data_IF_960560503731
#
_entry.id   IF_960560503731
#
_cell.length_a   1.000
_cell.length_b   1.000
_cell.length_c   1.000
_cell.angle_alpha   90.00
_cell.angle_beta   90.00
_cell.angle_gamma   90.00
#
_symmetry.space_group_name_H-M   'P 1'
#
loop_
_entity.id
_entity.type
_entity.pdbx_description
1 polymer ?
#
# COMPACT_ATOMS: atom_id res chain seq x y z
N UNK A 1 0.53 -20.49 36.91
CA UNK A 1 -0.22 -19.27 36.60
C UNK A 1 -1.22 -19.98 35.71
N UNK A 2 -2.13 -20.41 36.74
CA UNK A 2 -3.23 -21.25 36.20
C UNK A 2 -5.04 -20.48 36.66
N UNK A 3 -5.08 -19.16 37.09
CA UNK A 3 -5.59 -18.26 37.64
C UNK A 3 -5.50 -16.95 36.96
N UNK A 4 -5.03 -16.32 35.66
CA UNK A 4 -4.23 -15.12 35.18
C UNK A 4 -5.74 -14.73 35.03
N UNK A 5 -6.19 -13.75 35.19
CA UNK A 5 -7.13 -12.68 35.29
C UNK A 5 -6.98 -12.23 34.03
N UNK A 6 -7.84 -11.17 33.05
CA UNK A 6 -7.43 -10.17 32.83
C UNK A 6 -7.91 -8.66 33.61
N UNK A 7 -6.91 -7.50 33.16
CA UNK A 7 -7.88 -6.33 33.64
C UNK A 7 -9.13 -6.04 33.59
N UNK A 8 -9.76 -6.72 32.87
CA UNK A 8 -11.27 -6.17 32.58
C UNK A 8 -11.74 -7.41 33.07
N UNK A 9 -11.91 -8.25 33.18
CA UNK A 9 -12.26 -9.68 34.33
C UNK A 9 -11.95 -9.05 35.28
N UNK A 10 -10.85 -8.84 36.01
CA UNK A 10 -11.05 -7.74 37.37
C UNK A 10 -11.80 -6.97 37.38
N UNK A 11 -12.39 -5.86 36.82
CA UNK A 11 -12.67 -5.08 36.99
C UNK A 11 -14.34 -5.49 36.54
N UNK A 12 -14.70 -6.25 35.88
CA UNK A 12 -16.15 -6.96 35.94
C UNK A 12 -16.25 -7.41 37.13
N UNK A 13 -15.39 -8.28 37.90
CA UNK A 13 -15.67 -8.38 39.10
C UNK A 13 -16.04 -8.10 40.37
N UNK A 14 -15.61 -6.36 40.34
CA UNK A 14 -16.04 -5.43 40.96
C UNK A 14 -15.36 -4.12 40.50
N UNK A 15 -16.72 -3.51 40.24
CA UNK A 15 -16.93 -3.09 39.17
C UNK A 15 -16.57 -0.95 40.00
N UNK A 16 -16.98 -1.34 40.81
CA UNK A 16 -16.53 -0.20 42.19
C UNK A 16 -15.18 0.26 41.93
N UNK A 17 -14.31 -0.30 42.20
CA UNK A 17 -12.79 -0.89 42.04
C UNK A 17 -12.19 -0.11 40.82
N UNK A 18 -12.89 -0.01 39.90
CA UNK A 18 -12.24 0.51 38.64
C UNK A 18 -11.54 1.98 38.76
N UNK A 19 -12.36 2.74 39.52
CA UNK A 19 -11.50 4.17 39.55
C UNK A 19 -9.79 3.81 40.47
N UNK A 20 -9.95 3.14 41.40
CA UNK A 20 -8.87 2.86 42.41
C UNK A 20 -7.84 2.61 41.01
N UNK A 21 -8.37 1.57 41.11
CA UNK A 21 -7.15 0.47 40.01
C UNK A 21 -6.88 1.10 39.02
N UNK A 22 -7.35 2.12 38.58
CA UNK A 22 -6.73 2.83 37.07
C UNK A 22 -5.91 3.87 37.84
N UNK A 23 -6.26 4.49 38.81
CA UNK A 23 -5.97 5.57 39.76
C UNK A 23 -4.34 4.81 39.85
N UNK A 24 -4.12 3.89 40.76
CA UNK A 24 -2.78 3.15 41.19
C UNK A 24 -2.26 2.72 39.23
N UNK A 25 -2.85 1.99 38.60
CA UNK A 25 -2.05 1.94 37.60
C UNK A 25 -1.17 3.24 36.73
N UNK A 26 -2.12 3.83 37.11
CA UNK A 26 -1.54 5.40 36.27
C UNK A 26 -0.72 5.64 36.77
N UNK A 27 -0.24 5.80 38.20
CA UNK A 27 0.60 6.59 39.13
C UNK A 27 1.97 5.44 38.90
N UNK A 28 1.73 4.31 39.07
CA UNK A 28 2.28 3.22 38.63
C UNK A 28 3.52 3.28 37.13
N UNK A 29 2.52 3.76 36.20
CA UNK A 29 3.13 3.93 34.79
C UNK A 29 3.54 4.84 34.79
N UNK A 30 3.19 6.20 34.96
CA UNK A 30 3.70 7.28 34.96
C UNK A 30 4.99 7.57 35.80
N UNK A 31 5.34 6.43 36.63
CA UNK A 31 6.84 6.47 37.71
C UNK A 31 7.63 5.85 36.66
N UNK A 32 7.36 4.67 36.12
CA UNK A 32 8.17 3.83 34.91
C UNK A 32 8.34 4.74 33.57
N UNK A 33 7.51 4.98 33.27
CA UNK A 33 8.05 6.51 32.02
C UNK A 33 9.11 7.26 32.49
N UNK A 34 8.66 7.98 34.07
CA UNK A 34 9.91 8.89 34.14
C UNK A 34 10.88 8.65 34.33
N UNK A 35 11.49 7.23 34.89
CA UNK A 35 12.55 6.57 34.67
C UNK A 35 13.08 5.48 33.75
N UNK A 36 12.41 6.01 32.16
CA UNK A 36 12.90 5.66 31.17
C UNK A 36 12.56 3.94 30.87
N UNK A 37 12.07 3.50 31.84
CA UNK A 37 11.35 1.97 31.59
C UNK A 37 10.66 0.96 30.57
N UNK A 38 10.00 2.82 29.98
CA UNK A 38 9.11 2.41 29.49
C UNK A 38 9.40 0.78 28.35
N UNK A 39 10.29 0.46 27.61
CA UNK A 39 11.03 -0.09 26.80
C UNK A 39 10.75 -1.69 27.15
N UNK A 40 10.48 -1.93 28.38
CA UNK A 40 10.02 -2.98 28.27
C UNK A 40 8.59 -3.49 27.88
N UNK A 41 8.87 -4.60 27.86
CA UNK A 41 7.08 -4.91 26.95
C UNK A 41 6.08 -5.49 28.05
N UNK A 42 6.20 -5.62 28.94
CA UNK A 42 5.52 -6.09 30.38
C UNK A 42 5.11 -4.71 30.46
N UNK A 43 5.61 -3.40 30.32
CA UNK A 43 4.88 -1.82 30.55
C UNK A 43 4.53 -1.01 29.11
N UNK A 44 4.48 -2.36 27.72
CA UNK A 44 3.73 -2.28 27.12
C UNK A 44 2.33 -2.35 27.18
N UNK A 45 2.07 -4.17 27.72
CA UNK A 45 0.95 -3.93 27.80
C UNK A 45 0.14 -3.83 28.92
N UNK A 46 0.64 -3.47 30.03
CA UNK A 46 0.11 -2.64 30.95
C UNK A 46 -0.40 -1.11 30.85
N UNK A 47 0.57 -0.29 30.07
CA UNK A 47 -0.04 0.48 29.32
C UNK A 47 -1.22 0.18 28.35
N UNK A 48 -1.26 -0.52 27.32
CA UNK A 48 -2.39 -1.17 26.79
C UNK A 48 -3.44 -1.67 27.65
N UNK A 49 -3.47 -2.17 28.47
CA UNK A 49 -4.60 -2.57 29.79
C UNK A 49 -5.29 -1.06 29.94
N UNK A 50 -4.19 -0.11 30.26
CA UNK A 50 -4.34 1.29 31.06
C UNK A 50 -5.61 1.70 29.83
N UNK A 51 -5.49 1.97 28.54
CA UNK A 51 -5.91 2.87 27.24
C UNK A 51 -7.16 2.50 27.34
N UNK A 52 -7.19 0.85 27.76
CA UNK A 52 -8.91 0.39 26.55
C UNK A 52 -9.72 0.38 28.11
N UNK A 53 -9.06 0.72 29.65
CA UNK A 53 -10.44 0.66 30.51
C UNK A 53 -9.74 2.27 30.78
N UNK A 54 -9.62 3.17 30.70
CA UNK A 54 -9.27 4.53 31.12
C UNK A 54 -10.15 5.38 30.51
N UNK A 55 -10.98 6.21 31.43
CA UNK A 55 -11.92 7.32 31.06
C UNK A 55 -10.96 8.22 30.62
N UNK A 56 -11.47 9.64 29.28
CA UNK A 56 -11.22 10.61 28.41
C UNK A 56 -9.94 10.97 29.24
N UNK A 57 -10.29 11.38 30.51
CA UNK A 57 -9.17 12.75 31.26
C UNK A 57 -7.86 11.73 31.83
N UNK A 58 -8.46 10.13 32.32
CA UNK A 58 -7.46 9.79 32.34
C UNK A 58 -6.09 9.40 31.26
N UNK A 59 -7.05 9.29 30.39
CA UNK A 59 -6.33 8.84 28.75
C UNK A 59 -5.76 10.00 28.62
N UNK A 60 -6.18 11.13 28.72
CA UNK A 60 -5.07 12.38 28.30
C UNK A 60 -4.66 12.73 28.72
N UNK A 61 -4.39 12.83 30.12
CA UNK A 61 -3.34 13.13 30.78
C UNK A 61 -2.25 11.38 30.84
N UNK A 62 -2.60 10.16 30.65
CA UNK A 62 -1.40 9.25 30.25
C UNK A 62 -0.66 9.41 29.17
N UNK A 63 -1.66 10.16 27.53
CA UNK A 63 -0.61 10.22 26.22
C UNK A 63 0.53 11.85 26.69
N UNK A 64 -0.47 12.74 27.64
CA UNK A 64 0.90 13.47 27.67
C UNK A 64 2.30 12.93 28.24
N UNK A 65 2.05 12.03 29.42
CA UNK A 65 3.05 11.30 30.17
C UNK A 65 3.96 10.67 29.11
N UNK A 66 3.43 10.11 27.84
CA UNK A 66 4.06 8.87 27.12
C UNK A 66 4.33 9.86 25.83
N UNK A 67 4.14 10.59 25.03
CA UNK A 67 4.10 10.92 23.61
C UNK A 67 5.42 10.81 22.89
N UNK A 68 6.06 11.77 24.13
CA UNK A 68 7.51 11.73 23.64
C UNK A 68 8.28 10.20 23.71
N UNK A 69 8.33 9.13 24.19
CA UNK A 69 8.89 8.02 24.26
C UNK A 69 8.02 6.41 23.05
N UNK A 70 7.09 7.33 22.64
CA UNK A 70 6.07 5.72 21.55
C UNK A 70 6.98 5.28 21.00
N UNK A 71 8.06 6.47 20.35
CA UNK A 71 9.49 5.48 19.65
C UNK A 71 10.08 4.52 19.87
N UNK A 72 9.64 4.09 21.29
CA UNK A 72 10.64 3.21 22.09
C UNK A 72 9.95 2.28 21.86
N UNK A 73 8.45 2.36 22.07
CA UNK A 73 7.63 0.81 21.88
C UNK A 73 6.46 0.29 21.15
N UNK A 74 6.82 1.23 19.60
CA UNK A 74 5.90 0.72 18.82
C UNK A 74 6.22 -0.37 17.57
N UNK A 75 7.49 -0.96 18.05
CA UNK A 75 8.21 -2.08 17.35
C UNK A 75 7.56 -3.69 18.07
N UNK A 76 6.42 -3.25 18.83
CA UNK A 76 5.58 -4.59 19.93
C UNK A 76 4.31 -4.49 18.83
N UNK A 77 3.39 -4.99 18.80
CA UNK A 77 2.10 -5.49 19.22
C UNK A 77 1.23 -4.50 20.05
N UNK A 78 1.67 -4.39 21.50
CA UNK A 78 0.98 -3.93 22.16
C UNK A 78 1.35 -2.27 22.50
N UNK A 79 3.06 -1.99 22.30
CA UNK A 79 3.17 -1.02 22.11
C UNK A 79 2.67 -0.22 21.24
N UNK A 80 2.58 -0.46 19.69
CA UNK A 80 1.78 0.02 18.40
C UNK A 80 0.51 0.10 18.79
N UNK A 81 -0.16 -0.41 19.28
CA UNK A 81 -1.25 -0.44 19.66
C UNK A 81 -1.61 0.67 20.41
N UNK A 82 -0.97 1.30 21.23
CA UNK A 82 -0.61 2.16 22.43
C UNK A 82 -0.45 3.28 21.88
N UNK A 83 0.85 3.30 20.66
CA UNK A 83 0.65 4.71 20.09
C UNK A 83 -0.54 4.80 18.98
N UNK A 84 -1.23 3.94 18.42
CA UNK A 84 -2.02 4.26 17.94
C UNK A 84 -3.32 4.90 18.20
N UNK A 85 -3.47 4.37 19.47
CA UNK A 85 -4.54 4.96 20.78
C UNK A 85 -4.15 6.90 21.03
N UNK A 86 -2.89 7.15 20.90
CA UNK A 86 -2.01 8.21 21.62
C UNK A 86 -2.75 9.00 20.40
N UNK A 87 -1.84 8.95 19.00
CA UNK A 87 -2.56 9.26 17.66
C UNK A 87 -4.14 9.25 17.66
N UNK A 88 -5.02 8.97 17.62
CA UNK A 88 -6.43 9.19 17.68
C UNK A 88 -6.90 10.15 19.03
N UNK A 89 -6.42 9.59 20.09
CA UNK A 89 -7.06 10.46 21.18
C UNK A 89 -6.48 11.57 21.42
N UNK A 90 -5.14 12.12 21.22
CA UNK A 90 -4.36 12.90 21.65
C UNK A 90 -4.90 14.29 20.56
N UNK A 91 -4.26 15.94 22.02
CA UNK A 91 -4.80 16.25 20.66
C UNK A 91 -3.66 16.74 19.25
N UNK A 92 -3.59 17.86 19.03
CA UNK A 92 -2.75 18.15 17.84
C UNK A 92 -1.59 18.88 18.12
N UNK A 93 -1.36 19.24 19.55
CA UNK A 93 0.24 19.41 20.43
C UNK A 93 0.80 17.69 20.94
N UNK A 94 -0.05 16.89 21.15
CA UNK A 94 0.36 15.58 21.41
C UNK A 94 0.49 14.88 19.84
N UNK A 95 -0.21 15.12 18.77
CA UNK A 95 0.57 14.10 17.56
C UNK A 95 1.49 15.44 17.27
N UNK A 96 1.51 16.31 17.13
CA UNK A 96 3.02 16.98 16.30
C UNK A 96 4.40 16.51 17.43
N UNK A 97 4.52 15.93 18.54
CA UNK A 97 4.99 15.81 19.61
C UNK A 97 5.49 13.94 18.73
N UNK A 98 4.58 13.22 19.14
CA UNK A 98 5.15 12.09 18.05
C UNK A 98 5.29 12.13 17.06
N UNK A 99 4.44 12.32 16.34
CA UNK A 99 5.43 12.87 14.70
C UNK A 99 6.45 13.29 14.42
N UNK A 100 7.05 14.23 15.48
CA UNK A 100 8.57 15.31 15.55
C UNK A 100 9.57 13.40 16.02
N UNK A 101 9.16 12.81 17.13
CA UNK A 101 9.80 11.65 17.90
C UNK A 101 10.17 10.64 16.67
N UNK A 102 9.43 10.27 15.83
CA UNK A 102 9.81 9.68 14.59
C UNK A 102 10.93 9.90 13.74
N UNK A 103 11.07 11.18 14.03
CA UNK A 103 12.27 11.51 12.99
C UNK A 103 13.67 10.62 13.21
N UNK A 104 14.53 10.55 11.79
CA UNK A 104 15.55 9.49 11.96
C UNK A 104 15.22 8.07 11.89
N UNK A 105 13.98 7.45 12.54
CA UNK A 105 13.43 6.27 12.64
C UNK A 105 12.14 5.88 11.41
N UNK A 106 12.26 6.78 10.59
CA UNK A 106 10.94 6.85 9.70
C UNK A 106 11.04 5.53 8.85
N UNK A 107 12.20 4.91 8.61
CA UNK A 107 12.17 3.74 7.75
C UNK A 107 12.33 2.43 8.49
N UNK A 108 13.12 2.76 9.94
CA UNK A 108 12.61 1.43 10.74
C UNK A 108 11.36 1.12 10.78
N UNK A 109 10.41 2.04 11.57
CA UNK A 109 8.85 2.31 11.54
C UNK A 109 8.22 1.43 10.69
N UNK A 110 8.56 1.80 9.14
CA UNK A 110 8.35 1.57 7.69
C UNK A 110 8.42 0.13 7.60
N UNK A 111 9.35 -0.46 8.26
CA UNK A 111 10.00 -2.06 7.58
C UNK A 111 9.32 -3.09 9.50
N UNK A 112 8.55 -1.98 10.20
CA UNK A 112 8.52 -2.82 11.45
C UNK A 112 7.10 -3.87 11.32
N UNK A 113 7.09 -5.07 11.83
CA UNK A 113 5.53 -5.67 11.76
C UNK A 113 4.50 -5.09 12.32
N UNK A 114 4.70 -4.30 13.38
CA UNK A 114 3.84 -3.39 14.07
C UNK A 114 3.99 -2.29 14.07
N UNK A 115 5.06 -1.66 13.62
CA UNK A 115 5.44 -0.11 13.53
C UNK A 115 4.81 0.50 12.55
N UNK A 116 4.60 -0.39 11.40
CA UNK A 116 4.39 0.24 10.04
C UNK A 116 2.84 0.83 10.09
N UNK A 117 2.12 -0.20 11.22
CA UNK A 117 0.36 0.33 11.97
C UNK A 117 0.29 1.62 12.45
N UNK A 118 1.19 1.54 13.21
CA UNK A 118 1.74 3.45 13.85
C UNK A 118 1.68 4.25 12.57
N UNK A 119 2.26 4.51 11.31
CA UNK A 119 2.33 5.16 10.63
C UNK A 119 0.99 5.02 9.96
N UNK A 120 0.20 4.00 9.78
CA UNK A 120 -1.17 4.04 8.53
C UNK A 120 -2.24 4.99 9.41
N UNK A 121 -2.07 4.79 10.91
CA UNK A 121 -2.65 5.56 12.24
C UNK A 121 -3.02 7.03 11.84
N UNK A 122 -1.34 7.00 11.73
CA UNK A 122 -0.84 8.25 11.66
C UNK A 122 -1.58 9.21 10.37
N UNK A 123 -1.50 8.46 8.95
CA UNK A 123 -2.07 9.16 8.05
C UNK A 123 -3.73 9.22 8.63
N UNK A 124 -4.54 8.20 8.66
CA UNK A 124 -5.62 8.44 9.21
C UNK A 124 -6.12 9.52 10.20
N UNK A 125 -5.02 10.34 11.16
CA UNK A 125 -5.38 10.58 11.92
C UNK A 125 -4.93 12.01 12.37
N UNK A 126 -3.70 12.57 11.89
CA UNK A 126 -3.30 14.21 11.94
C UNK A 126 -3.40 15.08 10.96
N UNK A 127 -4.35 16.01 11.27
CA UNK A 127 -4.60 16.82 10.25
C UNK A 127 -3.43 18.00 9.59
N UNK A 128 -2.56 18.01 10.57
CA UNK A 128 -1.34 18.96 10.26
C UNK A 128 -0.29 17.93 9.09
N UNK A 129 -1.21 17.71 7.57
CA UNK A 129 -0.02 17.40 6.90
C UNK A 129 1.08 17.61 6.20
N UNK A 130 1.24 18.97 6.52
CA UNK A 130 2.46 19.28 6.43
C UNK A 130 3.43 19.06 6.73
N UNK A 131 3.39 19.09 8.82
CA UNK A 131 4.57 18.34 9.54
C UNK A 131 4.48 16.78 8.66
N UNK A 132 3.67 16.37 8.36
CA UNK A 132 3.85 14.74 8.19
C UNK A 132 4.45 14.57 7.03
N UNK A 133 4.09 15.71 5.79
CA UNK A 133 5.33 15.68 4.81
C UNK A 133 6.30 15.84 5.23
N UNK A 134 7.08 16.81 6.11
CA UNK A 134 8.31 17.46 6.48
C UNK A 134 9.14 15.85 7.21
N UNK A 135 8.61 15.67 7.89
CA UNK A 135 9.06 14.77 8.80
C UNK A 135 9.02 13.05 8.07
N UNK A 136 7.70 12.40 8.01
CA UNK A 136 7.43 11.32 7.49
C UNK A 136 7.99 11.07 5.95
N UNK A 137 7.13 11.51 5.16
CA UNK A 137 7.12 11.62 3.56
C UNK A 137 9.10 11.93 3.12
N UNK A 138 9.20 12.81 3.64
CA UNK A 138 10.52 13.14 3.62
C UNK A 138 11.89 12.46 3.52
N UNK A 139 11.73 11.84 4.93
CA UNK A 139 12.66 10.57 5.04
C UNK A 139 12.73 9.50 3.76
N UNK A 140 11.20 9.04 4.02
CA UNK A 140 10.58 7.77 2.52
C UNK A 140 11.46 8.06 1.70
N UNK A 141 11.08 9.50 0.59
CA UNK A 141 11.01 9.62 -0.34
C UNK A 141 12.75 9.10 -1.23
N UNK A 142 13.69 9.46 -0.60
CA UNK A 142 14.84 8.88 -0.46
C UNK A 142 15.07 7.63 -0.85
N UNK A 143 14.10 6.71 0.08
CA UNK A 143 14.79 4.59 -0.28
C UNK A 143 13.30 4.66 -0.06
N UNK A 144 12.57 4.99 -1.20
CA UNK A 144 11.57 4.28 -1.72
C UNK A 144 11.46 2.71 -2.20
N UNK A 145 12.86 2.83 -2.92
CA UNK A 145 13.50 1.35 -3.24
C UNK A 145 13.47 0.02 -1.83
N UNK A 146 13.99 0.57 -1.21
CA UNK A 146 13.93 -0.19 0.24
C UNK A 146 12.78 -0.58 0.83
N UNK A 147 11.93 0.56 0.97
CA UNK A 147 10.54 0.64 1.89
C UNK A 147 9.95 -0.39 0.58
N UNK A 148 9.99 0.04 0.09
CA UNK A 148 9.17 -0.91 -1.76
C UNK A 148 9.18 -2.73 -1.46
N UNK A 149 10.53 -3.02 -1.42
CA UNK A 149 10.83 -4.14 -1.12
C UNK A 149 10.59 -4.98 0.37
N UNK A 150 10.30 -4.18 1.03
CA UNK A 150 10.24 -4.66 2.48
C UNK A 150 8.64 -4.97 2.54
N UNK A 151 8.52 -6.22 3.12
CA UNK A 151 6.57 -6.50 3.48
C UNK A 151 5.95 -5.72 3.77
N UNK A 152 6.41 -4.94 5.33
CA UNK A 152 5.46 -3.89 5.96
C UNK A 152 5.65 -2.09 5.50
N UNK A 153 6.96 -2.28 4.63
CA UNK A 153 7.16 -0.79 4.21
C UNK A 153 6.39 -0.47 2.66
N UNK A 154 6.15 -1.84 2.08
CA UNK A 154 4.88 -1.77 0.68
C UNK A 154 3.74 -1.44 1.35
N UNK A 155 3.68 -2.06 2.21
CA UNK A 155 2.26 -1.56 3.35
C UNK A 155 2.04 -0.51 3.27
N UNK A 156 2.84 0.49 3.46
CA UNK A 156 2.75 1.89 3.83
C UNK A 156 2.73 2.75 2.93
N UNK A 157 3.38 2.35 1.75
CA UNK A 157 3.17 2.73 0.21
C UNK A 157 1.69 2.54 -0.19
N UNK A 158 1.37 1.65 -0.08
CA UNK A 158 -0.29 0.97 -0.54
C UNK A 158 -1.09 1.58 0.45
N UNK A 159 -1.07 2.33 1.56
CA UNK A 159 -1.77 2.60 2.15
C UNK A 159 -1.75 3.93 1.70
N UNK A 160 -0.94 5.01 1.91
CA UNK A 160 -0.93 6.29 0.89
C UNK A 160 -1.37 6.43 -0.59
N UNK A 161 -1.46 5.29 -1.44
CA UNK A 161 -2.16 5.19 -2.50
C UNK A 161 -3.48 4.55 -2.67
N UNK A 162 -4.24 3.94 -1.69
CA UNK A 162 -5.05 3.33 -1.83
C UNK A 162 -5.59 2.85 -0.15
N UNK A 163 -5.65 3.32 0.62
CA UNK A 163 -5.95 3.32 2.22
C UNK A 163 -7.41 1.88 2.40
N UNK A 164 -6.97 1.13 3.30
CA UNK A 164 -8.22 0.39 3.53
C UNK A 164 -8.41 -0.25 2.41
N UNK A 165 -7.93 -0.73 1.75
CA UNK A 165 -8.18 -1.30 0.08
C UNK A 165 -8.18 -3.37 0.53
N UNK A 166 -9.64 -3.75 0.54
CA UNK A 166 -9.20 -5.19 0.85
C UNK A 166 -8.34 -5.97 0.32
N UNK A 167 -8.08 -5.72 -0.92
CA UNK A 167 -7.03 -6.64 -1.74
C UNK A 167 -5.81 -6.34 -1.61
N UNK A 168 -5.38 -5.51 -0.62
CA UNK A 168 -3.94 -5.08 0.07
C UNK A 168 -4.00 -5.26 2.00
N UNK A 169 -4.68 -5.15 2.20
CA UNK A 169 -5.35 -4.97 3.88
C UNK A 169 -5.96 -6.21 4.28
N UNK A 170 -6.07 -7.22 5.07
CA UNK A 170 -6.71 -8.00 5.88
C UNK A 170 -7.68 -7.18 6.72
N UNK A 171 -9.32 -7.77 6.64
CA UNK A 171 -9.93 -6.89 7.83
C UNK A 171 -10.21 -6.58 8.86
N UNK A 172 -8.91 -7.92 9.60
CA UNK A 172 -8.67 -7.90 11.16
C UNK A 172 -7.89 -6.06 10.83
N UNK A 173 -6.57 -5.40 9.45
CA UNK A 173 -6.19 -4.34 10.16
C UNK A 173 -6.91 -3.18 9.92
N UNK A 174 -7.89 -3.41 8.93
CA UNK A 174 -8.60 -2.45 8.37
C UNK A 174 -9.93 -2.05 9.91
N UNK A 175 -10.29 -3.58 10.78
CA UNK A 175 -10.85 -3.21 11.91
C UNK A 175 -10.45 -2.27 12.98
N UNK A 176 -8.86 -2.63 12.92
CA UNK A 176 -8.01 -2.53 13.91
C UNK A 176 -7.93 -0.44 13.80
N UNK A 177 -8.15 -0.30 12.45
CA UNK A 177 -7.48 1.65 12.02
C UNK A 177 -9.02 1.47 12.11
N UNK A 178 -10.20 1.30 11.90
CA UNK A 178 -11.09 1.89 12.07
C UNK A 178 -11.48 2.48 13.56
N UNK A 179 -10.99 2.20 14.23
CA UNK A 179 -11.27 2.42 15.48
C UNK A 179 -10.66 4.13 16.05
N UNK A 180 -10.08 4.54 15.38
CA UNK A 180 -9.45 5.86 15.57
C UNK A 180 -10.49 6.57 14.63
N UNK A 181 -11.43 6.33 13.81
CA UNK A 181 -11.93 7.43 13.26
C UNK A 181 -13.38 8.00 13.49
N UNK A 182 -13.48 9.07 13.24
CA UNK A 182 -14.41 10.34 14.20
C UNK A 182 -14.00 10.99 15.49
N UNK A 183 -12.63 10.68 15.75
CA UNK A 183 -12.31 10.68 16.63
C UNK A 183 -12.00 12.80 17.32
N UNK A 184 -12.29 12.96 18.85
CA UNK A 184 -12.38 14.43 18.87
C UNK A 184 -11.27 15.23 18.26
N UNK A 185 -9.71 15.04 17.56
CA UNK A 185 -9.44 16.57 17.59
C UNK A 185 -8.88 15.97 15.95
N UNK A 186 -9.48 15.19 15.00
CA UNK A 186 -9.56 15.26 13.92
C UNK A 186 -10.30 15.55 13.01
N UNK A 187 -10.07 17.23 12.55
CA UNK A 187 -11.21 18.38 12.23
C UNK A 187 -11.49 18.01 10.72
N UNK A 188 -10.01 17.50 10.00
CA UNK A 188 -9.84 18.07 8.57
C UNK A 188 -10.69 16.23 7.79
N UNK A 189 -11.53 16.49 6.84
CA UNK A 189 -12.22 15.67 6.15
C UNK A 189 -10.59 14.61 5.99
N UNK A 190 -11.27 13.44 5.91
CA UNK A 190 -10.23 11.82 5.73
C UNK A 190 -10.55 11.72 4.26
N UNK A 191 -10.90 12.52 3.29
CA UNK A 191 -10.96 13.03 1.81
C UNK A 191 -9.76 13.88 1.93
N UNK A 192 -9.87 15.52 2.44
CA UNK A 192 -8.79 16.26 1.96
C UNK A 192 -7.43 15.72 2.58
N UNK A 193 -7.23 15.20 3.51
CA UNK A 193 -6.13 14.62 4.66
C UNK A 193 -5.34 13.44 3.17
N UNK A 194 -5.96 12.48 2.77
CA UNK A 194 -5.46 11.41 1.93
C UNK A 194 -5.14 12.27 0.70
N UNK A 195 -5.91 13.03 0.08
CA UNK A 195 -5.47 13.66 -1.36
C UNK A 195 -4.23 14.60 -0.67
N UNK A 196 -4.13 15.37 0.11
CA UNK A 196 -2.35 16.13 0.24
C UNK A 196 -1.86 15.49 0.83
N UNK A 197 -1.36 14.04 1.38
CA UNK A 197 -0.38 13.21 1.64
C UNK A 197 -0.48 12.63 -0.29
N UNK A 198 -1.23 11.97 -0.83
CA UNK A 198 -0.95 11.11 -2.09
C UNK A 198 -0.75 12.49 -2.94
N UNK A 199 -0.69 13.80 -2.84
CA UNK A 199 -0.10 15.05 -3.40
C UNK A 199 1.44 14.81 -3.41
N UNK A 200 1.52 14.63 -2.21
CA UNK A 200 3.52 14.98 -1.83
C UNK A 200 3.73 13.79 -1.78
N UNK A 201 3.70 12.44 -2.46
CA UNK A 201 4.17 11.33 -2.67
C UNK A 201 4.18 11.51 -4.01
N UNK A 202 2.87 11.53 -4.79
CA UNK A 202 2.73 11.28 -6.19
C UNK A 202 3.73 11.72 -7.22
N UNK A 203 5.01 12.54 -7.18
CA UNK A 203 5.72 13.15 -8.36
C UNK A 203 7.15 11.97 -7.69
N UNK A 204 7.72 11.65 -6.85
CA UNK A 204 8.20 10.75 -6.32
C UNK A 204 8.20 9.30 -6.70
N UNK A 205 6.72 9.18 -6.33
CA UNK A 205 6.45 7.26 -7.09
C UNK A 205 6.08 7.38 -8.12
N UNK A 206 5.73 8.17 -8.80
CA UNK A 206 5.57 8.81 -10.69
C UNK A 206 7.47 8.08 -11.23
N UNK A 207 7.92 8.95 -10.76
CA UNK A 207 9.60 8.83 -11.14
C UNK A 207 10.31 7.18 -10.55
N UNK A 208 10.15 7.03 -9.56
CA UNK A 208 10.14 5.50 -8.92
C UNK A 208 9.91 4.46 -9.60
N UNK A 209 8.73 4.51 -9.77
CA UNK A 209 7.84 3.89 -11.16
C UNK A 209 8.30 3.19 -12.43
N UNK A 210 8.58 4.68 -13.11
CA UNK A 210 9.33 5.14 -14.20
C UNK A 210 11.05 4.49 -14.32
N UNK A 211 11.49 4.73 -13.29
CA UNK A 211 13.14 4.54 -12.84
C UNK A 211 13.15 2.89 -12.83
N UNK A 212 12.38 2.10 -12.61
CA UNK A 212 12.48 0.70 -11.62
C UNK A 212 11.57 0.00 -12.56
N UNK A 213 11.00 -0.35 -13.51
CA UNK A 213 10.11 -0.96 -14.01
C UNK A 213 10.74 -2.43 -14.35
N UNK A 214 11.97 -2.86 -14.61
CA UNK A 214 12.47 -4.21 -14.59
C UNK A 214 12.50 -4.58 -13.26
N UNK A 215 12.74 -4.41 -12.28
CA UNK A 215 12.52 -4.68 -11.05
C UNK A 215 11.17 -4.96 -10.53
N UNK A 216 10.47 -3.79 -10.87
CA UNK A 216 8.67 -3.67 -10.15
C UNK A 216 7.93 -4.72 -10.97
N UNK A 217 8.16 -4.98 -12.10
CA UNK A 217 7.18 -5.71 -12.90
C UNK A 217 7.71 -7.47 -12.81
N UNK A 218 8.81 -7.90 -12.63
CA UNK A 218 9.34 -9.14 -12.48
C UNK A 218 8.89 -9.67 -10.81
N UNK A 219 8.72 -8.62 -9.59
CA UNK A 219 8.53 -9.29 -8.93
C UNK A 219 6.69 -9.50 -8.20
N UNK A 220 6.74 -10.38 -7.83
CA UNK A 220 5.01 -10.46 -7.72
C UNK A 220 4.35 -9.25 -6.60
N UNK A 221 5.27 -8.57 -5.64
CA UNK A 221 4.08 -7.98 -4.74
C UNK A 221 4.82 -6.50 -5.22
N UNK A 222 5.82 -6.06 -5.64
CA UNK A 222 6.56 -5.00 -6.08
C UNK A 222 5.52 -4.51 -7.74
N UNK A 223 5.16 -5.42 -8.53
CA UNK A 223 4.04 -5.63 -9.16
C UNK A 223 2.57 -4.92 -9.00
N UNK A 224 2.10 -5.54 -8.37
CA UNK A 224 1.01 -4.97 -7.73
C UNK A 224 1.08 -3.52 -6.81
N UNK A 225 2.51 -2.96 -6.15
CA UNK A 225 2.43 -2.04 -6.01
C UNK A 225 2.71 -1.26 -7.12
N UNK A 226 3.14 -1.32 -8.34
CA UNK A 226 3.51 -0.11 -9.68
C UNK A 226 2.16 -0.36 -9.87
N UNK A 227 1.13 -1.42 -10.50
CA UNK A 227 -0.47 -1.05 -10.83
C UNK A 227 -0.88 -0.09 -9.93
N UNK A 228 -0.96 -0.07 -8.12
CA UNK A 228 -1.68 0.48 -7.15
C UNK A 228 -1.15 2.13 -7.73
N UNK A 229 0.26 2.40 -8.00
CA UNK A 229 0.79 3.54 -8.03
C UNK A 229 0.01 4.26 -9.35
N UNK A 230 0.05 3.74 -10.52
CA UNK A 230 -0.08 3.94 -11.78
C UNK A 230 -1.58 4.45 -11.68
N UNK A 231 -2.71 3.58 -11.24
CA UNK A 231 -3.91 3.72 -10.70
C UNK A 231 -4.11 5.03 -9.68
N UNK A 232 -3.82 5.13 -8.73
CA UNK A 232 -3.82 6.31 -7.72
C UNK A 232 -3.19 7.72 -7.82
N UNK A 233 -2.19 7.69 -7.87
CA UNK A 233 -1.35 8.54 -8.00
C UNK A 233 -1.76 9.90 -8.35
N UNK A 234 -1.42 10.87 -8.08
CA UNK A 234 -1.64 12.04 -8.85
C UNK A 234 -1.10 13.10 -9.75
N UNK A 235 -1.22 13.34 -10.82
CA UNK A 235 -0.31 13.71 -12.38
C UNK A 235 -0.19 12.46 -13.09
N UNK A 236 1.07 13.10 -13.99
CA UNK A 236 0.95 12.28 -15.60
C UNK A 236 2.03 11.16 -15.18
N UNK A 237 1.47 9.46 -15.17
CA UNK A 237 1.97 8.65 -14.97
C UNK A 237 2.57 8.04 -16.41
N UNK A 238 2.42 8.72 -17.40
CA UNK A 238 2.80 8.12 -19.02
C UNK A 238 4.50 8.38 -18.63
N UNK A 239 5.23 8.44 -18.43
CA UNK A 239 6.92 7.94 -18.59
C UNK A 239 7.00 6.74 -17.54
N UNK A 240 6.03 6.65 -16.35
CA UNK A 240 6.16 4.83 -15.96
C UNK A 240 5.23 3.94 -17.49
N UNK A 241 4.35 4.28 -18.15
CA UNK A 241 3.53 3.74 -18.61
C UNK A 241 4.72 3.53 -20.33
N UNK A 242 5.13 4.30 -20.39
CA UNK A 242 6.36 4.79 -21.47
C UNK A 242 7.51 3.41 -20.97
N UNK A 243 8.11 3.55 -19.79
CA UNK A 243 9.13 3.03 -19.38
C UNK A 243 8.74 1.16 -19.39
N UNK A 244 7.07 0.89 -19.29
CA UNK A 244 6.44 -0.75 -19.42
C UNK A 244 6.64 -1.10 -20.76
N UNK A 245 6.41 -0.40 -22.06
CA UNK A 245 6.13 -0.52 -23.05
C UNK A 245 7.38 -0.82 -23.89
N UNK A 246 8.34 0.21 -23.31
CA UNK A 246 9.44 -0.16 -24.11
C UNK A 246 10.73 -1.63 -23.13
N UNK A 247 10.36 -1.72 -22.28
CA UNK A 247 10.28 -2.80 -21.60
C UNK A 247 9.99 -4.42 -22.52
N UNK A 248 8.44 -3.89 -22.69
CA UNK A 248 7.65 -4.76 -23.39
C UNK A 248 7.98 -4.96 -25.40
N UNK A 249 8.71 -3.98 -25.37
CA UNK A 249 9.35 -4.17 -26.99
C UNK A 249 10.20 -4.92 -27.30
N UNK A 250 11.61 -5.32 -26.09
CA UNK A 250 12.38 -5.83 -26.00
C UNK A 250 12.48 -7.20 -27.17
N UNK A 251 13.27 -7.84 -27.44
CA UNK A 251 13.13 -8.81 -28.43
C UNK A 251 12.50 -9.91 -27.25
N UNK A 252 11.35 -11.00 -28.37
CA UNK A 252 10.78 -11.68 -27.46
C UNK A 252 11.16 -13.34 -27.71
N UNK A 253 12.18 -13.96 -27.34
CA UNK A 253 12.59 -15.29 -27.53
C UNK A 253 11.63 -16.22 -27.26
N UNK A 254 11.16 -16.92 -28.22
CA UNK A 254 9.80 -18.23 -27.84
C UNK A 254 10.39 -19.44 -28.04
N UNK A 255 11.34 -19.51 -28.46
CA UNK A 255 12.22 -21.02 -27.96
C UNK A 255 12.36 -21.11 -26.71
N UNK A 256 13.46 -19.72 -25.97
CA UNK A 256 13.87 -19.43 -25.00
C UNK A 256 12.46 -20.31 -24.10
N UNK A 257 12.42 -20.75 -22.86
CA UNK A 257 11.35 -21.62 -21.84
C UNK A 257 11.70 -21.23 -20.78
N UNK A 258 13.02 -20.20 -20.72
CA UNK A 258 13.02 -19.16 -18.91
C UNK A 258 11.44 -18.30 -19.12
N UNK A 259 11.17 -18.83 -17.93
CA UNK A 259 9.48 -17.65 -17.55
C UNK A 259 10.25 -15.66 -17.34
N UNK A 260 11.19 -15.65 -16.96
CA UNK A 260 11.40 -14.28 -16.32
C UNK A 260 12.61 -13.56 -16.99
N UNK A 261 12.78 -13.73 -18.82
CA UNK A 261 13.57 -13.77 -19.38
C UNK A 261 12.73 -12.23 -20.34
N UNK A 262 11.26 -12.00 -20.26
CA UNK A 262 10.25 -11.04 -21.02
C UNK A 262 9.51 -11.10 -20.03
N UNK A 263 8.83 -10.06 -19.80
CA UNK A 263 8.24 -9.66 -18.95
C UNK A 263 6.46 -10.01 -19.79
N UNK A 264 6.34 -10.85 -20.90
CA UNK A 264 5.01 -11.33 -21.51
C UNK A 264 5.37 -12.39 -20.89
N UNK A 265 6.61 -13.02 -20.34
CA UNK A 265 6.74 -14.75 -19.74
C UNK A 265 6.63 -14.57 -18.61
N UNK A 266 6.85 -13.69 -17.74
CA UNK A 266 7.15 -13.07 -16.12
C UNK A 266 5.37 -13.23 -16.01
N UNK A 267 5.73 -14.30 -14.72
CA UNK A 267 4.37 -14.49 -14.32
C UNK A 267 3.35 -12.84 -13.46
N UNK A 268 4.70 -12.45 -12.91
CA UNK A 268 3.93 -11.01 -12.37
C UNK A 268 3.87 -10.15 -13.54
N UNK A 269 4.72 -10.08 -14.58
CA UNK A 269 5.18 -9.27 -15.59
C UNK A 269 4.02 -9.00 -16.58
N UNK A 270 3.23 -10.01 -16.93
CA UNK A 270 2.12 -10.00 -18.05
C UNK A 270 1.14 -9.95 -17.07
N UNK A 271 1.01 -10.37 -15.88
CA UNK A 271 -0.60 -9.90 -15.03
C UNK A 271 -0.32 -8.29 -14.83
N UNK A 272 0.57 -7.74 -14.58
CA UNK A 272 0.82 -6.14 -14.34
C UNK A 272 0.57 -5.63 -15.78
N UNK A 273 0.95 -6.04 -16.86
CA UNK A 273 0.68 -5.25 -18.21
C UNK A 273 -1.14 -5.39 -18.60
N UNK A 274 -1.70 -6.74 -18.17
CA UNK A 274 -3.21 -7.03 -17.97
C UNK A 274 -3.92 -5.88 -17.45
N UNK A 275 -3.52 -5.54 -16.09
CA UNK A 275 -4.24 -5.06 -15.34
C UNK A 275 -3.74 -3.50 -15.92
N UNK A 276 -2.46 -2.98 -16.59
CA UNK A 276 -2.65 -1.81 -16.91
C UNK A 276 -3.58 -1.47 -18.23
N UNK A 277 -3.89 -2.33 -18.89
CA UNK A 277 -4.73 -2.60 -20.33
C UNK A 277 -6.36 -2.45 -19.41
N UNK A 278 -6.14 -2.99 -18.82
CA UNK A 278 -7.63 -2.95 -18.11
C UNK A 278 -7.91 -1.61 -17.27
N UNK A 279 -7.10 -0.87 -16.61
CA UNK A 279 -7.33 0.46 -16.24
C UNK A 279 -7.37 1.27 -17.14
N UNK A 280 -7.06 1.67 -18.38
CA UNK A 280 -7.27 2.20 -19.36
C UNK A 280 -9.06 2.85 -19.56
N UNK A 281 -9.74 1.88 -19.19
CA UNK A 281 -11.65 2.33 -18.90
C UNK A 281 -11.37 3.13 -18.27
N UNK A 282 -11.39 2.73 -16.33
CA UNK A 282 -11.21 3.57 -15.74
C UNK A 282 -10.31 4.91 -16.00
N UNK A 283 -9.67 5.03 -17.16
CA UNK A 283 -8.53 6.14 -16.66
C UNK A 283 -9.27 7.37 -18.05
N UNK A 284 -10.07 7.03 -18.88
CA UNK A 284 -10.64 7.21 -19.97
C UNK A 284 -11.99 8.13 -19.03
N UNK A 285 -11.99 7.11 -18.08
CA UNK A 285 -13.81 7.43 -17.56
C UNK A 285 -13.53 8.89 -16.16
N UNK A 286 -12.34 9.13 -16.52
CA UNK A 286 -11.57 9.96 -15.82
C UNK A 286 -11.37 11.41 -16.26
N UNK A 287 -11.52 11.47 -17.61
CA UNK A 287 -11.21 12.09 -18.87
C UNK A 287 -9.35 12.07 -19.18
N UNK A 288 -8.90 11.30 -18.71
CA UNK A 288 -7.18 11.07 -19.25
C UNK A 288 -7.18 10.61 -20.45
N UNK A 289 -6.83 11.41 -21.14
CA UNK A 289 -6.03 11.09 -22.61
C UNK A 289 -4.73 9.67 -22.81
N UNK A 290 -4.24 9.72 -22.00
CA UNK A 290 -2.80 9.28 -21.80
C UNK A 290 -3.51 7.34 -21.72
N UNK A 291 -3.22 6.40 -22.64
CA UNK A 291 -3.73 5.04 -22.07
C UNK A 291 -2.53 4.32 -22.26
N UNK A 292 -2.46 2.79 -21.76
CA UNK A 292 -1.57 2.91 -22.14
C UNK A 292 -1.78 1.44 -23.19
N UNK A 293 -2.66 0.97 -23.52
CA UNK A 293 -2.92 0.33 -24.95
C UNK A 293 -2.37 0.98 -25.62
N UNK A 294 -2.99 1.98 -26.28
CA UNK A 294 -2.20 2.69 -27.03
C UNK A 294 -0.61 2.55 -27.27
N UNK A 295 0.06 3.17 -25.91
CA UNK A 295 1.43 2.88 -26.17
C UNK A 295 2.13 1.78 -25.97
N UNK A 296 1.36 0.75 -25.76
CA UNK A 296 1.82 -0.33 -25.80
C UNK A 296 2.04 -0.93 -27.38
N UNK A 297 0.67 -0.43 -27.90
CA UNK A 297 0.60 -1.04 -29.58
C UNK A 297 1.38 -0.30 -30.15
N UNK A 298 1.91 1.19 -30.12
CA UNK A 298 2.77 1.70 -30.84
C UNK A 298 4.16 1.60 -30.74
N UNK A 299 4.51 0.39 -29.88
CA UNK A 299 5.75 -0.65 -29.63
C UNK A 299 5.45 -1.90 -30.00
N UNK A 300 4.90 -2.29 -30.96
CA UNK A 300 4.31 -3.61 -30.85
C UNK A 300 4.29 -4.28 -32.23
N UNK A 301 5.23 -4.76 -32.77
CA UNK A 301 4.41 -4.94 -34.94
C UNK A 301 3.66 -6.28 -34.68
N UNK A 302 3.09 -6.80 -35.32
CA UNK A 302 2.63 -7.81 -35.73
C UNK A 302 3.07 -9.01 -35.60
N UNK A 303 4.60 -8.98 -36.06
CA UNK A 303 5.05 -10.20 -35.44
C UNK A 303 5.15 -10.47 -34.07
N UNK A 304 5.34 -10.05 -33.71
CA UNK A 304 5.39 -9.49 -31.87
C UNK A 304 4.38 -9.83 -31.48
N UNK A 305 3.00 -9.70 -31.92
CA UNK A 305 1.94 -9.90 -31.20
C UNK A 305 1.33 -11.22 -31.72
N UNK A 306 2.33 -11.67 -33.02
CA UNK A 306 2.19 -13.30 -33.41
C UNK A 306 3.11 -14.08 -31.90
N UNK A 307 3.80 -13.67 -32.14
CA UNK A 307 4.92 -14.39 -31.37
C UNK A 307 4.82 -14.30 -29.39
N UNK A 308 3.92 -13.14 -29.47
CA UNK A 308 3.31 -13.35 -27.75
C UNK A 308 2.13 -14.44 -27.47
N UNK A 309 1.50 -14.38 -29.30
CA UNK A 309 0.56 -15.83 -29.39
C UNK A 309 1.55 -17.00 -28.90
N UNK A 310 2.20 -17.20 -29.10
CA UNK A 310 2.97 -18.59 -29.12
C UNK A 310 3.36 -18.88 -27.18
N UNK A 311 3.33 -18.14 -26.35
CA UNK A 311 3.49 -18.16 -25.52
C UNK A 311 2.11 -17.75 -24.37
N UNK A 312 1.46 -18.95 -23.39
CA UNK A 312 -0.11 -18.63 -23.09
C UNK A 312 -0.10 -17.55 -22.06
N UNK A 313 0.75 -16.97 -21.75
CA UNK A 313 1.15 -15.43 -20.48
C UNK A 313 0.76 -14.69 -21.66
N UNK A 314 1.63 -14.61 -22.58
CA UNK A 314 1.86 -13.68 -23.56
C UNK A 314 0.41 -13.62 -24.07
N UNK A 315 -0.27 -14.90 -25.14
CA UNK A 315 -1.52 -15.06 -25.30
C UNK A 315 -2.92 -14.40 -24.74
N UNK A 316 -2.62 -14.32 -23.32
CA UNK A 316 -3.66 -13.48 -22.33
C UNK A 316 -3.50 -12.08 -22.08
N UNK A 317 -1.96 -11.47 -22.74
CA UNK A 317 -1.80 -10.00 -22.75
C UNK A 317 -2.95 -9.40 -24.42
N UNK A 318 -2.64 -10.44 -25.24
CA UNK A 318 -3.21 -10.43 -26.45
C UNK A 318 -5.37 -10.22 -26.39
N UNK A 319 -5.59 -11.50 -25.51
CA UNK A 319 -6.71 -11.24 -25.08
C UNK A 319 -7.03 -9.70 -24.53
N UNK A 320 -6.59 -9.32 -23.33
CA UNK A 320 -6.68 -8.38 -23.04
C UNK A 320 -6.56 -7.22 -23.53
N UNK A 321 -5.92 -6.84 -24.82
CA UNK A 321 -5.83 -6.46 -25.63
C UNK A 321 -7.20 -5.98 -26.46
N UNK A 322 -7.49 -7.39 -27.21
CA UNK A 322 -8.68 -7.76 -27.89
C UNK A 322 -9.93 -7.16 -27.00
N UNK A 323 -10.20 -7.00 -25.64
CA UNK A 323 -11.11 -7.20 -24.93
C UNK A 323 -11.06 -5.72 -24.22
N UNK A 324 -10.01 -4.74 -24.47
CA UNK A 324 -10.09 -3.40 -23.75
C UNK A 324 -10.68 -2.48 -24.21
N UNK A 325 -11.21 -1.37 -23.73
CA UNK A 325 -12.16 -0.63 -23.40
C UNK A 325 -12.00 0.56 -25.30
N UNK A 326 -10.65 0.54 -25.88
CA UNK A 326 -10.23 1.39 -26.78
C UNK A 326 -10.18 0.45 -28.07
N UNK A 327 -11.25 1.10 -28.83
CA UNK A 327 -11.60 1.21 -30.24
C UNK A 327 -10.73 0.38 -31.17
N UNK A 328 -9.90 1.95 -31.09
CA UNK A 328 -8.54 1.81 -31.77
C UNK A 328 -7.64 0.66 -31.68
N UNK A 329 -7.41 0.42 -30.52
CA UNK A 329 -6.38 -0.83 -30.25
C UNK A 329 -7.30 -2.03 -30.79
N UNK A 330 -8.26 -2.36 -30.42
CA UNK A 330 -9.11 -3.61 -30.77
C UNK A 330 -8.82 -4.00 -32.14
N UNK A 331 -9.43 -2.51 -33.09
CA UNK A 331 -8.92 -2.26 -34.58
C UNK A 331 -7.92 -3.26 -35.18
N UNK A 332 -6.37 -2.70 -34.57
CA UNK A 332 -5.57 -2.82 -34.98
C UNK A 332 -4.94 -3.90 -34.73
N UNK A 333 -5.56 -4.45 -33.10
CA UNK A 333 -4.77 -6.09 -33.07
C UNK A 333 -5.38 -6.93 -33.94
N UNK A 334 -6.46 -6.74 -34.28
CA UNK A 334 -7.40 -7.68 -34.91
C UNK A 334 -6.58 -7.04 -36.62
N UNK A 335 -6.72 -6.60 -36.97
CA UNK A 335 -6.04 -6.35 -38.21
C UNK A 335 -4.55 -7.13 -38.62
N UNK A 336 -3.61 -6.96 -37.50
CA UNK A 336 -2.37 -7.35 -37.26
C UNK A 336 -2.42 -9.00 -37.40
N UNK A 337 -3.45 -9.43 -36.63
CA UNK A 337 -3.35 -11.30 -36.58
C UNK A 337 -3.95 -12.26 -37.34
N UNK A 338 -5.17 -11.17 -38.35
CA UNK A 338 -6.37 -11.50 -38.81
C UNK A 338 -5.32 -12.49 -40.20
N UNK A 339 -4.11 -12.19 -40.74
CA UNK A 339 -3.39 -13.20 -41.66
C UNK A 339 -2.65 -14.00 -40.86
N UNK A 340 -2.79 -13.81 -40.01
CA UNK A 340 -1.64 -15.21 -39.29
C UNK A 340 -2.70 -15.70 -38.36
N UNK A 341 -4.20 -16.42 -39.10
CA UNK A 341 -5.41 -17.14 -38.10
C UNK A 341 -4.55 -18.71 -38.33
N UNK A 342 -4.33 -18.71 -39.77
CA UNK A 342 -3.81 -20.37 -40.08
C UNK A 342 -2.63 -20.25 -38.86
N UNK A 343 -1.78 -19.69 -38.66
CA UNK A 343 -0.97 -19.93 -37.93
C UNK A 343 -1.34 -19.84 -36.38
N UNK A 344 -1.67 -19.27 -35.89
CA UNK A 344 -2.78 -18.72 -34.72
C UNK A 344 -3.13 -20.73 -34.16
N UNK A 345 -3.90 -21.15 -35.29
CA UNK A 345 -4.45 -22.42 -35.15
C UNK A 345 -3.81 -23.69 -34.95
N UNK A 346 -2.68 -23.59 -34.83
CA UNK A 346 -1.07 -24.66 -34.81
C UNK A 346 -1.17 -24.34 -33.28
N UNK A 347 -0.94 -23.32 -32.66
CA UNK A 347 -0.39 -23.09 -31.80
C UNK A 347 -1.08 -23.65 -30.50
N UNK A 348 -1.14 -24.98 -29.56
CA UNK A 348 -1.52 -25.47 -28.30
C UNK A 348 -1.43 -24.72 -27.30
N UNK A 349 -2.33 -23.41 -26.76
CA UNK A 349 -2.05 -22.98 -25.46
C UNK A 349 -4.03 -22.38 -25.71
N UNK A 350 -4.06 -21.74 -23.94
CA UNK A 350 -5.47 -21.52 -23.57
C UNK A 350 -5.95 -20.61 -23.83
N UNK A 351 -4.79 -19.16 -24.05
CA UNK A 351 -5.03 -18.03 -24.55
C UNK A 351 -5.29 -17.75 -25.92
N UNK A 352 -4.30 -18.60 -26.66
CA UNK A 352 -4.16 -18.63 -27.98
C UNK A 352 -6.21 -19.12 -28.59
N UNK A 353 -7.10 -20.22 -28.09
CA UNK A 353 -7.80 -20.34 -28.09
C UNK A 353 -8.80 -19.26 -27.86
N UNK A 354 -8.43 -18.18 -26.84
CA UNK A 354 -9.65 -17.73 -27.12
C UNK A 354 -9.16 -16.44 -27.67
N UNK A 355 -8.09 -16.01 -28.30
CA UNK A 355 -7.30 -15.24 -29.45
C UNK A 355 -8.27 -15.28 -30.67
N UNK A 356 -8.37 -16.43 -30.92
CA UNK A 356 -9.12 -16.91 -31.55
C UNK A 356 -10.53 -16.51 -31.89
N UNK A 357 -10.88 -16.61 -30.81
CA UNK A 357 -12.50 -17.11 -30.47
C UNK A 357 -12.76 -15.53 -30.84
N UNK A 358 -11.83 -14.56 -30.45
CA UNK A 358 -12.39 -13.35 -30.63
C UNK A 358 -12.25 -12.22 -31.68
N UNK A 359 -10.92 -13.05 -32.58
CA UNK A 359 -10.63 -12.78 -34.20
C UNK A 359 -11.67 -12.69 -34.97
N UNK A 360 -12.68 -14.10 -34.45
CA UNK A 360 -14.19 -14.57 -35.27
C UNK A 360 -15.00 -14.03 -34.97
N UNK A 361 -15.14 -13.10 -33.96
CA UNK A 361 -16.07 -12.39 -33.52
C UNK A 361 -16.38 -11.21 -34.77
#
# INVERSE_FOLDING_TARGET
IDDARSLEEIIASDPHKKPYILRNLKETLVSLIQKSLVSHTIVHKALLDFFTNADEKMRTEMIEAVREQLVLILHTSEGARVTMSCLWHGTPKDRKVIVKSFKSYVIKICKEEYGHLTLLALFDSVDDTVLVQKVIIAEMLPRLSEIAENHHGRKVLLYLLAPRLPSYFAPKIIQQLTQGDGNQHSKKESSVRRNELLSAVSPSLIKFAAENVKTLLFDKALSQLFVAIVHNVEGGVEPAMQSVAKLASKELDVINNEEEDHVFKSASGHFAIKQLIQLDKKRSEKGSDVLFSPLLMARIDPETLLNMCQINRGAFVVVSLLECSVSEVYEEVEQSLKPYLKKLKTIENKGVAIVIKLLNK
#
